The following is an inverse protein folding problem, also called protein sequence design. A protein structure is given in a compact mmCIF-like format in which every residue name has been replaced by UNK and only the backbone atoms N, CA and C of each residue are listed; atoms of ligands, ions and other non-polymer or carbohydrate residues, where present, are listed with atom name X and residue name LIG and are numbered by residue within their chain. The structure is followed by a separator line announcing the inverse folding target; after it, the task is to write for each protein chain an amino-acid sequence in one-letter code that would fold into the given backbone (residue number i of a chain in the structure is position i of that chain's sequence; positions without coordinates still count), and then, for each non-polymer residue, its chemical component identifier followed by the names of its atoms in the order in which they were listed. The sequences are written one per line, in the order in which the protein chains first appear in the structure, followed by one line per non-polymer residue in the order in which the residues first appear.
data_IF_904414480390
#
_entry.id   IF_904414480390
#
_cell.length_a   1.000
_cell.length_b   1.000
_cell.length_c   1.000
_cell.angle_alpha   90.00
_cell.angle_beta   90.00
_cell.angle_gamma   90.00
#
_symmetry.space_group_name_H-M   'P 1'
#
loop_
_entity.id
_entity.type
_entity.pdbx_description
1 polymer ?
#
# COMPACT_ATOMS: atom_id res chain seq x y z
N UNK A 1 3.68 29.96 -6.62
CA UNK A 1 2.59 29.40 -6.15
C UNK A 1 2.83 28.07 -5.23
N UNK A 2 2.57 27.77 -4.40
CA UNK A 2 2.98 26.66 -3.08
C UNK A 2 1.96 25.13 -3.50
N UNK A 3 2.63 24.25 -3.78
CA UNK A 3 1.96 23.44 -3.29
C UNK A 3 1.85 22.36 -2.29
N UNK A 4 0.58 22.23 -1.88
CA UNK A 4 0.08 21.68 -0.27
C UNK A 4 -0.39 19.89 -0.11
N UNK A 5 0.92 19.23 0.18
CA UNK A 5 0.57 17.64 -0.15
C UNK A 5 -0.16 17.60 1.06
N UNK A 6 -1.42 16.44 0.81
CA UNK A 6 -2.31 15.77 1.39
C UNK A 6 -1.82 14.23 1.93
N UNK A 7 -1.63 14.09 3.47
CA UNK A 7 -2.10 12.46 3.80
C UNK A 7 -2.60 11.55 3.56
N UNK A 8 -2.22 10.47 3.13
CA UNK A 8 -3.38 9.30 2.73
C UNK A 8 -4.12 8.37 4.23
N UNK A 9 -3.47 9.84 4.86
CA UNK A 9 -4.20 9.42 6.42
C UNK A 9 -5.79 8.78 6.29
N UNK A 10 -6.56 9.58 5.46
CA UNK A 10 -7.83 9.66 5.62
C UNK A 10 -8.58 8.05 4.82
N UNK A 11 -8.16 7.50 3.96
CA UNK A 11 -8.30 6.15 3.50
C UNK A 11 -8.13 5.41 4.51
N UNK A 12 -7.12 5.05 4.26
CA UNK A 12 -5.96 3.87 5.24
C UNK A 12 -6.78 4.18 6.77
N UNK A 13 -6.87 4.86 7.57
CA UNK A 13 -7.75 5.47 8.43
C UNK A 13 -9.29 4.25 8.19
N UNK A 14 -10.17 5.03 7.32
CA UNK A 14 -12.11 4.38 6.95
C UNK A 14 -11.04 2.58 6.75
N UNK A 15 -10.32 2.26 6.22
CA UNK A 15 -9.89 0.45 6.49
C UNK A 15 -9.38 0.41 7.66
N UNK A 16 -8.47 0.84 8.65
CA UNK A 16 -8.22 0.56 9.76
C UNK A 16 -9.35 0.65 10.29
N UNK A 17 -10.32 1.44 10.79
CA UNK A 17 -10.99 1.69 11.49
C UNK A 17 -12.22 0.14 11.08
N UNK A 18 -12.61 0.16 9.83
CA UNK A 18 -13.20 -1.41 9.46
C UNK A 18 -12.20 -2.19 9.72
N UNK A 19 -11.80 -2.33 9.85
CA UNK A 19 -10.47 -3.24 9.87
C UNK A 19 -10.56 -3.46 11.63
N UNK A 20 -10.64 -2.59 13.03
CA UNK A 20 -11.12 -2.84 13.84
C UNK A 20 -12.75 -2.70 14.26
N UNK A 21 -13.06 -2.56 13.61
CA UNK A 21 -14.86 -2.81 13.72
C UNK A 21 -15.49 -4.16 14.13
N UNK A 22 -14.39 -5.62 14.10
CA UNK A 22 -14.88 -6.65 14.96
C UNK A 22 -14.23 -6.29 16.52
N UNK A 23 -13.10 -5.43 16.19
CA UNK A 23 -12.58 -5.30 17.85
C UNK A 23 -13.33 -4.71 18.68
N UNK A 24 -14.00 -3.25 18.24
CA UNK A 24 -14.66 -2.52 18.70
C UNK A 24 -15.94 -3.45 19.52
N UNK A 25 -16.60 -4.30 17.96
CA UNK A 25 -17.93 -5.47 19.16
C UNK A 25 -17.65 -6.29 20.39
N UNK A 26 -16.17 -6.85 19.51
CA UNK A 26 -15.46 -7.25 20.49
C UNK A 26 -15.81 -6.57 22.05
N UNK A 27 -15.16 -5.63 21.75
CA UNK A 27 -14.73 -4.61 23.18
C UNK A 27 -16.22 -4.22 23.92
N UNK A 28 -17.44 -3.76 23.25
CA UNK A 28 -18.82 -3.74 23.98
C UNK A 28 -19.07 -4.76 24.13
N UNK A 29 -19.03 -6.03 23.82
CA UNK A 29 -18.91 -7.61 23.99
C UNK A 29 -18.38 -8.08 25.74
N UNK A 30 -17.19 -7.67 25.60
CA UNK A 30 -16.26 -7.75 27.29
C UNK A 30 -16.86 -6.68 27.80
N UNK A 31 -16.82 -5.56 27.52
CA UNK A 31 -17.61 -4.40 28.55
C UNK A 31 -18.80 -5.12 28.64
N UNK A 32 -19.74 -5.57 28.02
CA UNK A 32 -20.96 -6.20 28.91
C UNK A 32 -20.88 -7.35 29.73
N UNK A 33 -19.97 -8.10 29.41
CA UNK A 33 -19.49 -9.62 30.27
C UNK A 33 -19.27 -9.24 31.62
N UNK A 34 -18.13 -8.28 31.57
CA UNK A 34 -17.19 -7.26 32.72
C UNK A 34 -18.82 -6.60 33.70
N UNK A 35 -19.49 -5.87 33.04
CA UNK A 35 -20.82 -5.91 33.94
C UNK A 35 -21.89 -6.54 34.47
N UNK A 36 -21.37 -7.51 34.11
CA UNK A 36 -22.20 -9.06 34.04
C UNK A 36 -21.25 -9.60 35.36
N UNK A 37 -20.02 -9.78 35.05
CA UNK A 37 -19.28 -10.37 36.02
C UNK A 37 -18.94 -9.87 37.40
N UNK A 38 -19.29 -8.14 37.53
CA UNK A 38 -19.62 -7.01 38.50
C UNK A 38 -20.66 -7.30 39.55
N UNK A 39 -22.04 -8.02 38.39
CA UNK A 39 -23.03 -7.74 39.41
C UNK A 39 -23.30 -9.08 40.15
N UNK A 40 -22.59 -10.33 39.33
CA UNK A 40 -22.37 -11.89 40.22
C UNK A 40 -21.47 -11.86 40.75
N UNK A 41 -20.48 -11.13 41.37
CA UNK A 41 -19.35 -11.04 42.45
C UNK A 41 -18.10 -11.77 41.50
N UNK A 42 -18.08 -12.46 40.77
CA UNK A 42 -17.21 -13.23 39.68
C UNK A 42 -16.39 -12.28 39.05
N UNK A 43 -15.78 -11.64 39.55
CA UNK A 43 -14.82 -10.72 38.74
C UNK A 43 -13.54 -11.16 38.21
N UNK A 44 -12.94 -12.45 38.07
CA UNK A 44 -11.89 -12.91 37.60
C UNK A 44 -12.82 -14.20 36.26
N UNK A 45 -13.65 -14.21 35.92
CA UNK A 45 -14.59 -14.91 35.48
C UNK A 45 -13.96 -14.43 33.74
N UNK A 46 -13.52 -14.80 32.91
CA UNK A 46 -13.20 -14.29 31.65
C UNK A 46 -12.45 -12.87 31.51
N UNK A 47 -11.35 -12.53 32.91
CA UNK A 47 -10.65 -11.18 32.67
C UNK A 47 -10.22 -10.93 31.62
N UNK A 48 -8.98 -11.77 31.10
CA UNK A 48 -8.64 -11.86 29.59
C UNK A 48 -9.07 -11.38 28.33
N UNK A 49 -10.67 -11.73 28.22
CA UNK A 49 -11.82 -11.40 27.44
C UNK A 49 -12.16 -9.97 27.52
N UNK A 50 -12.31 -9.70 29.02
CA UNK A 50 -13.17 -8.54 28.78
C UNK A 50 -12.67 -7.34 29.55
N UNK A 51 -11.15 -7.70 29.46
CA UNK A 51 -10.49 -6.61 30.72
C UNK A 51 -8.99 -6.37 29.34
N UNK A 52 -8.07 -6.98 29.18
CA UNK A 52 -7.43 -7.50 28.51
C UNK A 52 -7.10 -7.01 27.20
N UNK A 53 -7.58 -7.67 27.14
CA UNK A 53 -7.77 -7.78 25.29
C UNK A 53 -8.64 -6.43 24.25
N UNK A 54 -9.65 -6.11 25.06
CA UNK A 54 -9.71 -4.85 25.07
C UNK A 54 -8.92 -3.66 24.99
N UNK A 55 -8.18 -3.54 26.26
CA UNK A 55 -6.88 -2.67 26.41
C UNK A 55 -5.72 -3.01 25.44
N UNK A 56 -5.27 -4.02 24.35
CA UNK A 56 -4.84 -4.00 23.96
C UNK A 56 -4.91 -3.91 22.79
N UNK A 57 -6.53 -3.82 22.27
CA UNK A 57 -6.81 -3.29 21.45
C UNK A 57 -6.60 -1.73 20.78
N UNK A 58 -7.19 -1.23 22.21
CA UNK A 58 -7.16 0.10 22.16
C UNK A 58 -5.17 0.91 21.97
N UNK A 59 -4.63 0.25 22.84
CA UNK A 59 -3.23 0.80 22.84
C UNK A 59 -2.34 0.63 21.42
N UNK A 60 -3.03 -1.25 20.53
CA UNK A 60 -2.29 -1.14 19.58
C UNK A 60 -3.32 0.08 18.44
N UNK A 61 -4.16 0.56 18.27
CA UNK A 61 -4.92 1.36 17.87
C UNK A 61 -4.18 3.13 17.76
N UNK A 62 -4.30 3.32 19.11
CA UNK A 62 -3.46 4.65 19.49
C UNK A 62 -2.03 4.29 18.88
N UNK A 63 -1.41 3.30 19.07
CA UNK A 63 -0.05 3.30 18.59
C UNK A 63 0.06 3.76 16.88
N UNK A 64 -0.65 2.89 16.50
CA UNK A 64 -1.44 2.91 14.37
C UNK A 64 -1.54 4.10 14.02
N UNK A 65 -2.35 5.28 15.36
CA UNK A 65 -2.71 6.11 14.53
C UNK A 65 -1.57 7.32 15.01
N UNK A 66 -0.54 7.35 15.93
CA UNK A 66 0.73 7.70 16.16
C UNK A 66 2.24 7.55 15.61
N UNK A 67 2.00 6.58 14.53
CA UNK A 67 3.16 5.84 14.19
C UNK A 67 2.72 7.08 12.63
N UNK A 68 1.44 6.97 12.11
CA UNK A 68 1.17 7.17 11.09
C UNK A 68 1.34 8.67 10.49
N UNK A 69 0.71 9.33 12.11
CA UNK A 69 0.62 10.77 12.28
C UNK A 69 2.06 11.53 12.28
N UNK A 70 3.04 10.81 12.73
CA UNK A 70 5.11 11.21 12.89
C UNK A 70 5.35 10.77 11.33
N UNK A 71 4.98 10.11 11.03
CA UNK A 71 6.01 9.31 9.83
C UNK A 71 4.57 9.50 8.15
N UNK A 72 3.79 10.70 8.63
CA UNK A 72 3.72 11.65 7.11
C UNK A 72 3.22 12.90 7.36
N UNK A 73 4.34 13.96 8.05
CA UNK A 73 4.16 15.21 8.04
C UNK A 73 3.60 15.92 7.21
N UNK A 74 2.64 17.06 7.13
CA UNK A 74 2.38 17.79 6.05
C UNK A 74 3.93 18.38 5.66
N UNK A 75 3.17 18.04 3.76
CA UNK A 75 4.42 18.34 3.06
C UNK A 75 4.32 19.64 2.19
N UNK A 76 4.94 20.88 2.10
CA UNK A 76 4.41 21.88 0.79
C UNK A 76 5.89 21.78 0.66
N UNK A 77 5.54 22.39 -0.93
CA UNK A 77 6.60 22.47 -1.96
C UNK A 77 6.36 23.83 -2.63
N UNK A 78 7.31 25.17 -2.02
CA UNK A 78 7.37 26.29 -2.84
C UNK A 78 8.03 26.76 -4.19
N UNK A 79 8.43 27.88 -4.52
CA UNK A 79 9.40 28.25 -4.96
C UNK A 79 10.70 28.45 -4.76
N UNK A 80 11.14 28.51 -3.23
CA UNK A 80 11.94 28.74 -2.71
C UNK A 80 12.45 27.89 -1.54
N UNK A 81 11.80 27.21 -0.77
CA UNK A 81 11.64 25.93 0.32
C UNK A 81 10.94 24.97 0.53
N UNK A 82 11.22 24.56 0.69
CA UNK A 82 10.12 22.97 0.99
C UNK A 82 10.60 23.07 2.69
N UNK A 83 8.81 22.87 2.93
CA UNK A 83 7.99 22.87 4.32
C UNK A 83 7.94 21.37 4.89
N UNK A 84 8.63 20.88 6.12
CA UNK A 84 8.00 19.41 6.27
C UNK A 84 7.77 19.24 8.18
N UNK A 85 6.54 19.27 8.34
CA UNK A 85 6.07 19.41 9.17
C UNK A 85 6.06 21.48 10.05
N UNK A 86 7.24 21.17 11.03
CA UNK A 86 6.92 22.56 11.10
C UNK A 86 8.29 22.76 10.95
N UNK A 87 9.21 21.64 10.31
CA UNK A 87 10.67 22.74 9.86
C UNK A 87 10.26 23.59 8.15
N UNK A 88 10.98 24.29 7.84
CA UNK A 88 11.02 25.11 6.54
C UNK A 88 13.03 24.85 6.06
N UNK A 89 12.75 24.47 4.79
CA UNK A 89 13.83 23.89 4.35
C UNK A 89 14.79 25.06 3.05
N UNK A 90 15.71 25.93 3.32
CA UNK A 90 15.73 26.57 2.10
C UNK A 90 16.21 25.85 1.05
N UNK A 91 16.27 26.05 -0.65
CA UNK A 91 16.96 25.31 -1.73
C UNK A 91 18.63 25.12 -1.45
N UNK A 92 18.77 26.34 -1.20
CA UNK A 92 20.57 26.96 -0.88
C UNK A 92 20.65 25.52 0.25
N UNK A 93 20.21 25.09 1.40
CA UNK A 93 20.55 24.06 2.39
C UNK A 93 20.63 22.78 1.66
N UNK A 94 19.96 22.27 0.58
CA UNK A 94 19.91 20.72 -0.07
C UNK A 94 21.34 20.53 -0.73
N UNK A 95 21.76 19.54 -0.21
CA UNK A 95 23.04 18.78 -1.19
C UNK A 95 22.74 17.87 -1.96
N UNK A 96 21.56 17.13 -1.38
CA UNK A 96 21.08 16.15 -2.44
C UNK A 96 19.68 15.21 -2.56
N UNK A 97 19.29 15.47 -3.42
CA UNK A 97 17.76 14.45 -3.49
C UNK A 97 17.69 13.43 -3.79
N UNK A 98 17.09 12.18 -3.38
CA UNK A 98 17.04 11.06 -3.54
C UNK A 98 15.13 10.78 -4.00
N UNK A 99 14.92 11.39 -5.36
CA UNK A 99 13.55 10.98 -5.30
C UNK A 99 13.21 9.62 -5.61
N UNK A 100 14.26 8.49 -5.31
CA UNK A 100 13.51 7.42 -5.01
C UNK A 100 14.54 6.23 -3.96
N UNK A 101 14.31 6.31 -2.77
CA UNK A 101 14.74 5.56 -1.92
C UNK A 101 13.83 4.54 -1.26
N UNK A 102 14.57 3.35 -0.87
CA UNK A 102 13.44 2.63 -0.23
C UNK A 102 14.13 3.03 1.47
N UNK A 103 13.45 2.94 2.46
CA UNK A 103 13.86 3.08 4.15
C UNK A 103 13.18 2.16 4.53
N UNK A 104 13.33 1.87 5.48
CA UNK A 104 13.46 0.96 6.83
C UNK A 104 11.88 1.51 7.70
N UNK A 105 10.54 1.02 7.46
CA UNK A 105 9.37 1.15 8.26
C UNK A 105 9.08 0.50 8.82
N UNK A 106 9.40 0.20 10.37
CA UNK A 106 9.19 -0.72 11.40
C UNK A 106 7.93 0.03 11.66
N UNK A 107 6.84 -0.94 11.86
CA UNK A 107 6.07 -1.19 12.37
C UNK A 107 4.80 -2.17 13.01
N UNK A 108 5.23 -1.70 14.79
CA UNK A 108 5.06 -3.24 15.36
C UNK A 108 5.20 -4.47 15.13
N UNK A 109 4.01 -4.90 14.20
CA UNK A 109 4.10 -6.73 14.34
C UNK A 109 4.76 -6.80 12.88
N UNK A 110 4.96 -5.67 12.19
CA UNK A 110 5.63 -5.81 10.61
C UNK A 110 6.98 -5.49 10.58
N UNK A 111 7.77 -6.29 10.93
CA UNK A 111 9.53 -6.13 11.07
C UNK A 111 10.25 -5.20 9.94
N UNK A 112 9.28 -5.73 8.76
CA UNK A 112 10.64 -5.78 7.46
C UNK A 112 9.64 -5.17 6.26
N UNK A 113 9.04 -3.92 6.47
CA UNK A 113 8.85 -3.19 5.67
C UNK A 113 9.31 -2.49 4.96
N UNK A 114 9.93 -2.30 3.70
CA UNK A 114 10.66 -0.92 2.68
C UNK A 114 9.58 -0.19 2.36
N UNK A 115 9.33 0.53 2.56
CA UNK A 115 8.77 1.56 2.16
C UNK A 115 9.31 2.07 1.59
N UNK A 116 8.39 3.04 -0.14
CA UNK A 116 9.21 3.54 -0.81
C UNK A 116 8.91 4.66 -0.35
N UNK A 117 10.39 5.90 -0.65
CA UNK A 117 10.47 6.80 0.07
C UNK A 117 11.19 8.26 -0.56
N UNK A 118 11.19 8.83 -0.65
CA UNK A 118 12.23 10.24 -1.15
C UNK A 118 13.11 10.99 -0.40
N UNK A 119 14.37 10.84 -0.59
CA UNK A 119 15.32 11.75 0.69
C UNK A 119 15.56 13.03 0.06
N UNK A 120 15.83 13.73 1.22
CA UNK A 120 16.08 15.12 0.89
C UNK A 120 17.41 15.56 2.40
N UNK A 121 18.49 15.53 1.69
CA UNK A 121 19.56 15.64 2.19
C UNK A 121 20.38 16.66 2.22
N UNK A 122 20.28 17.47 3.76
CA UNK A 122 21.20 18.79 3.48
C UNK A 122 23.06 18.65 3.60
N UNK A 123 23.40 20.43 3.40
CA UNK A 123 24.38 20.36 3.34
C UNK A 123 25.07 19.89 4.72
N UNK A 124 24.45 20.01 5.97
CA UNK A 124 25.13 19.41 7.21
C UNK A 124 25.14 18.29 7.43
N UNK A 125 24.52 17.36 6.72
CA UNK A 125 24.38 16.35 6.95
C UNK A 125 22.85 15.43 7.27
N UNK A 126 21.93 16.34 7.85
CA UNK A 126 21.09 15.91 8.45
C UNK A 126 19.66 15.85 6.75
N UNK A 127 19.24 14.27 7.00
CA UNK A 127 18.54 13.59 6.07
C UNK A 127 17.07 13.54 6.61
N UNK A 128 15.80 14.49 5.84
CA UNK A 128 14.53 14.29 5.72
C UNK A 128 13.99 13.44 5.00
N UNK A 129 13.15 12.00 5.11
CA UNK A 129 12.36 10.84 4.77
C UNK A 129 11.15 11.13 4.60
N UNK A 130 10.91 11.54 3.33
CA UNK A 130 9.33 11.61 3.10
C UNK A 130 9.04 9.92 2.49
N UNK A 131 8.04 9.37 3.30
CA UNK A 131 7.39 8.01 2.78
C UNK A 131 6.34 8.62 2.02
N UNK A 132 6.44 8.61 0.85
CA UNK A 132 5.73 8.72 -0.47
C UNK A 132 4.92 7.83 -0.60
N UNK A 133 4.66 6.70 -0.11
CA UNK A 133 3.08 5.98 0.11
C UNK A 133 2.06 6.38 0.47
N UNK A 134 3.02 7.05 2.12
CA UNK A 134 1.99 7.71 2.72
C UNK A 134 1.28 9.36 2.54
N UNK A 135 1.39 9.39 0.96
CA UNK A 135 0.81 10.84 0.46
C UNK A 135 -0.61 10.33 -0.28
N UNK A 136 -1.48 11.23 -0.93
CA UNK A 136 -1.96 10.67 -2.11
C UNK A 136 -2.00 11.34 -3.22
N UNK A 137 -1.08 12.20 -2.79
CA UNK A 137 0.09 13.05 -3.85
C UNK A 137 1.17 12.54 -3.88
N UNK A 138 1.55 11.42 -3.38
CA UNK A 138 3.05 10.93 -3.33
C UNK A 138 3.73 11.12 -4.41
N UNK A 139 2.89 10.79 -6.03
CA UNK A 139 3.85 10.82 -7.00
C UNK A 139 4.12 12.54 -7.59
N UNK A 140 3.28 13.35 -6.77
CA UNK A 140 3.02 14.74 -6.73
C UNK A 140 4.79 15.36 -6.48
N UNK A 141 5.06 14.96 -5.11
CA UNK A 141 5.82 15.04 -4.16
C UNK A 141 6.99 14.90 -5.05
N UNK A 142 6.91 13.43 -5.75
CA UNK A 142 8.13 13.09 -6.58
C UNK A 142 8.59 13.90 -7.95
N UNK A 143 7.19 14.27 -8.63
CA UNK A 143 7.72 15.21 -9.65
C UNK A 143 8.32 16.32 -9.18
N UNK A 144 7.93 17.14 -8.17
CA UNK A 144 8.13 18.61 -7.29
C UNK A 144 9.75 17.87 -7.31
N UNK A 145 9.99 17.35 -6.20
CA UNK A 145 11.72 16.80 -6.16
C UNK A 145 12.43 16.46 -7.26
N UNK A 146 11.69 15.82 -8.27
CA UNK A 146 12.70 15.46 -9.59
C UNK A 146 12.83 16.83 -9.95
N UNK A 147 11.89 18.43 -10.19
CA UNK A 147 12.01 19.12 -11.09
C UNK A 147 12.84 19.67 -9.95
N UNK A 148 12.74 20.22 -8.33
CA UNK A 148 13.97 20.83 -7.74
C UNK A 148 15.27 20.04 -8.36
N UNK A 149 15.62 18.72 -8.11
CA UNK A 149 17.39 17.99 -8.45
C UNK A 149 17.73 18.71 -9.80
N UNK A 150 17.10 19.30 -10.64
CA UNK A 150 17.43 19.30 -11.98
C UNK A 150 17.67 20.64 -11.81
N UNK A 151 16.74 21.53 -11.03
CA UNK A 151 17.15 23.08 -10.95
C UNK A 151 18.48 23.33 -10.03
N UNK A 152 18.30 22.53 -9.21
CA UNK A 152 19.90 22.60 -8.00
C UNK A 152 21.11 21.76 -8.99
N UNK A 153 20.61 20.98 -9.67
CA UNK A 153 21.73 20.43 -11.04
C UNK A 153 22.23 21.33 -11.97
N UNK A 154 21.26 22.67 -12.64
CA UNK A 154 21.60 23.65 -13.23
C UNK A 154 21.35 22.87 -14.74
N UNK A 155 20.59 22.28 -14.75
CA UNK A 155 19.45 21.50 -15.93
C UNK A 155 18.14 22.10 -16.42
N UNK A 156 17.78 22.98 -15.71
CA UNK A 156 17.10 23.93 -15.70
C UNK A 156 16.88 25.99 -15.29
N UNK A 157 16.70 26.70 -15.66
CA UNK A 157 17.00 28.02 -15.56
C UNK A 157 16.19 28.17 -14.38
N UNK A 158 14.82 28.06 -13.68
CA UNK A 158 14.48 27.86 -12.80
C UNK A 158 13.32 26.76 -12.38
N UNK A 159 13.04 26.82 -11.04
CA UNK A 159 11.84 26.02 -10.67
C UNK A 159 10.69 26.09 -10.60
N UNK A 160 10.03 25.51 -11.23
CA UNK A 160 8.17 25.67 -11.14
C UNK A 160 7.40 24.23 -10.79
N UNK A 161 6.98 24.33 -9.48
CA UNK A 161 6.18 23.80 -9.06
C UNK A 161 5.03 23.04 -9.48
N UNK A 162 4.73 21.79 -9.91
CA UNK A 162 3.84 21.09 -10.67
C UNK A 162 2.68 20.95 -9.54
N UNK A 163 1.48 21.94 -9.79
CA UNK A 163 0.12 21.59 -8.77
C UNK A 163 -0.44 20.52 -9.14
N UNK A 164 -0.61 20.37 -10.42
CA UNK A 164 -1.26 18.80 -10.84
C UNK A 164 -0.38 17.66 -11.34
N UNK A 165 -0.47 16.62 -11.20
CA UNK A 165 -0.11 15.25 -11.63
C UNK A 165 -0.58 15.16 -13.46
N UNK A 166 0.17 15.06 -13.99
CA UNK A 166 -0.17 14.88 -15.57
C UNK A 166 -1.24 13.37 -15.64
N UNK A 167 -2.85 15.08 -15.66
CA UNK A 167 -3.47 13.14 -15.77
C UNK A 167 -2.89 12.28 -17.33
N UNK A 168 -2.44 11.06 -16.51
CA UNK A 168 -2.83 10.23 -18.02
C UNK A 168 -4.09 9.92 -18.59
N UNK A 169 -4.44 10.13 -19.30
CA UNK A 169 -5.82 9.99 -19.86
C UNK A 169 -5.50 8.60 -20.25
N UNK A 170 -6.87 8.03 -19.45
CA UNK A 170 -7.15 6.73 -20.07
C UNK A 170 -7.32 6.04 -21.44
N UNK A 171 -6.11 5.53 -21.36
CA UNK A 171 -5.98 4.96 -23.15
C UNK A 171 -7.81 4.19 -23.54
N UNK A 172 -7.76 5.19 -24.80
CA UNK A 172 -9.07 4.50 -25.55
C UNK A 172 -9.37 2.80 -25.40
N UNK A 173 -10.50 2.00 -25.49
CA UNK A 173 -10.55 0.80 -25.55
C UNK A 173 -9.30 0.26 -26.18
N UNK A 174 -8.78 -0.50 -26.21
CA UNK A 174 -8.12 -1.06 -27.25
C UNK A 174 -8.44 -2.54 -27.49
N UNK A 175 -8.43 -2.14 -29.18
CA UNK A 175 -9.85 -3.34 -29.62
C UNK A 175 -8.86 -4.32 -30.10
N UNK A 176 -8.96 -5.40 -29.90
CA UNK A 176 -8.17 -6.74 -30.55
C UNK A 176 -6.96 -6.81 -30.93
N UNK A 177 -5.73 -6.68 -29.72
CA UNK A 177 -4.56 -6.77 -29.64
C UNK A 177 -4.62 -8.57 -29.25
N UNK A 178 -3.43 -9.14 -30.01
CA UNK A 178 -2.87 -10.11 -29.46
C UNK A 178 -1.77 -9.78 -28.13
N UNK A 179 -3.37 -10.64 -26.91
CA UNK A 179 -2.23 -10.94 -25.92
C UNK A 179 -1.49 -11.89 -25.13
N UNK A 180 -0.54 -12.00 -24.73
CA UNK A 180 0.45 -12.96 -24.25
C UNK A 180 -0.44 -12.94 -22.55
N UNK A 181 -1.19 -13.83 -22.57
CA UNK A 181 -1.76 -14.28 -20.91
C UNK A 181 -0.59 -14.59 -20.24
N UNK A 182 -0.09 -14.35 -18.92
CA UNK A 182 0.61 -14.43 -17.60
C UNK A 182 -0.21 -14.78 -16.62
N UNK A 183 -0.93 -16.53 -16.56
CA UNK A 183 -1.72 -16.91 -15.69
C UNK A 183 -1.35 -18.33 -15.08
N UNK A 184 -1.26 -18.87 -14.23
CA UNK A 184 -1.46 -19.99 -13.86
C UNK A 184 -2.51 -20.23 -13.70
N UNK A 185 -3.47 -21.67 -13.73
CA UNK A 185 -4.66 -22.21 -13.06
C UNK A 185 -4.56 -22.02 -11.39
N UNK A 186 -5.48 -21.45 -11.11
CA UNK A 186 -5.85 -21.51 -9.45
C UNK A 186 -5.46 -22.42 -8.80
N UNK A 187 -5.81 -23.72 -9.14
CA UNK A 187 -5.50 -24.46 -8.33
C UNK A 187 -4.05 -25.19 -8.32
N UNK A 188 -3.47 -24.33 -9.22
CA UNK A 188 -2.05 -24.62 -8.90
C UNK A 188 -0.62 -23.57 -7.76
N UNK A 189 -1.94 -23.31 -6.97
CA UNK A 189 -1.52 -22.01 -5.91
C UNK A 189 -1.90 -22.85 -4.23
N UNK A 190 -1.21 -22.90 -3.58
CA UNK A 190 -1.25 -23.27 -2.03
C UNK A 190 -2.33 -22.66 -1.51
N UNK A 191 -2.27 -21.39 -1.77
CA UNK A 191 -3.11 -20.85 -0.60
C UNK A 191 -4.35 -20.18 -1.01
N UNK A 192 -4.30 -20.91 -2.52
CA UNK A 192 -6.17 -21.60 -2.43
C UNK A 192 -6.85 -22.66 -2.46
N UNK A 193 -6.29 -24.27 -1.84
CA UNK A 193 -6.51 -24.65 -1.31
C UNK A 193 -6.74 -24.71 0.23
N UNK A 194 -5.79 -23.58 1.05
CA UNK A 194 -5.97 -23.27 2.41
C UNK A 194 -7.20 -22.76 2.49
N UNK A 195 -6.87 -20.90 1.63
CA UNK A 195 -7.84 -19.91 2.39
C UNK A 195 -9.33 -20.54 1.92
N UNK A 196 -9.47 -21.04 0.78
CA UNK A 196 -11.08 -21.70 0.08
C UNK A 196 -11.99 -22.44 0.94
N UNK A 197 -11.08 -23.52 1.24
CA UNK A 197 -12.31 -23.98 1.97
C UNK A 197 -12.15 -23.96 3.78
N UNK A 198 -11.14 -23.01 3.74
CA UNK A 198 -11.60 -22.24 5.18
C UNK A 198 -12.14 -21.28 5.15
N UNK A 199 -12.35 -20.75 4.66
CA UNK A 199 -13.53 -19.28 4.07
C UNK A 199 -14.65 -20.08 3.88
N UNK A 200 -15.24 -20.96 3.16
CA UNK A 200 -16.41 -21.84 2.92
C UNK A 200 -16.96 -22.65 4.43
N UNK A 201 -15.34 -22.99 5.12
CA UNK A 201 -16.17 -23.74 6.70
C UNK A 201 -16.27 -22.79 7.60
N UNK A 202 -15.60 -21.19 7.37
CA UNK A 202 -16.17 -20.21 8.37
C UNK A 202 -17.29 -19.86 7.84
N UNK A 203 -18.10 -19.62 6.44
CA UNK A 203 -19.00 -19.33 5.99
C UNK A 203 -20.32 -20.60 6.50
N UNK A 204 -20.29 -21.76 6.31
CA UNK A 204 -21.02 -22.67 7.11
C UNK A 204 -20.85 -22.63 8.44
N UNK A 205 -20.22 -22.41 9.19
CA UNK A 205 -20.72 -21.73 10.79
C UNK A 205 -21.33 -20.80 10.75
N UNK A 206 -21.25 -19.53 10.02
CA UNK A 206 -22.17 -18.24 9.82
C UNK A 206 -23.40 -19.32 9.68
N UNK A 207 -23.80 -19.75 8.88
CA UNK A 207 -25.00 -20.26 8.77
C UNK A 207 -26.01 -21.53 9.26
N UNK A 208 -24.94 -22.50 9.70
CA UNK A 208 -25.25 -23.71 10.37
C UNK A 208 -25.32 -23.62 11.73
N UNK A 209 -24.80 -22.58 12.75
CA UNK A 209 -24.84 -23.07 13.95
C UNK A 209 -26.15 -21.91 14.42
N UNK A 210 -26.50 -22.15 15.58
CA UNK A 210 -27.53 -21.51 16.24
C UNK A 210 -26.45 -20.57 17.37
N UNK A 211 -25.65 -19.82 16.74
CA UNK A 211 -24.84 -18.88 17.78
C UNK A 211 -25.51 -17.46 17.46
N UNK A 212 -24.67 -16.57 19.01
CA UNK A 212 -25.25 -15.15 18.96
C UNK A 212 -24.66 -14.60 17.68
N UNK A 213 -25.41 -13.31 17.64
CA UNK A 213 -24.97 -12.51 16.03
C UNK A 213 -23.83 -11.79 15.96
N UNK A 214 -23.37 -11.58 17.37
CA UNK A 214 -22.02 -11.05 17.86
C UNK A 214 -20.97 -12.66 16.85
N UNK A 215 -20.93 -13.71 17.65
CA UNK A 215 -20.39 -14.49 17.36
C UNK A 215 -20.12 -14.61 15.57
N UNK A 216 -21.29 -15.10 14.79
CA UNK A 216 -21.83 -15.23 13.75
C UNK A 216 -20.70 -13.81 12.59
N UNK A 217 -20.97 -12.57 13.40
CA UNK A 217 -20.40 -11.67 12.73
C UNK A 217 -18.69 -11.54 12.88
N UNK A 218 -18.54 -12.05 13.98
CA UNK A 218 -16.88 -12.31 13.69
C UNK A 218 -16.23 -13.28 13.09
N UNK A 219 -17.21 -14.27 12.76
CA UNK A 219 -16.69 -15.27 11.71
C UNK A 219 -17.06 -14.49 10.44
N UNK A 220 -18.03 -14.09 9.96
CA UNK A 220 -18.29 -13.35 8.94
C UNK A 220 -16.85 -12.02 8.34
N UNK A 221 -16.38 -11.52 9.28
CA UNK A 221 -15.18 -11.02 9.09
C UNK A 221 -14.18 -11.25 9.07
N UNK A 222 -13.91 -12.62 9.96
CA UNK A 222 -12.61 -13.39 9.38
C UNK A 222 -12.76 -14.17 7.72
N UNK A 223 -13.77 -14.08 7.41
CA UNK A 223 -13.95 -14.82 6.55
C UNK A 223 -14.08 -14.02 4.90
N UNK A 224 -14.52 -12.57 5.08
CA UNK A 224 -14.17 -11.35 4.61
C UNK A 224 -12.74 -11.17 4.42
N UNK A 225 -12.02 -10.93 5.97
CA UNK A 225 -10.73 -10.61 5.82
C UNK A 225 -9.79 -11.97 4.88
N UNK A 226 -9.77 -12.96 5.02
CA UNK A 226 -8.93 -13.89 4.50
C UNK A 226 -9.63 -14.03 2.95
N UNK A 227 -10.58 -14.01 2.84
CA UNK A 227 -11.22 -13.34 1.05
C UNK A 227 -10.58 -12.05 0.63
N UNK A 228 -10.76 -10.80 0.83
CA UNK A 228 -9.95 -9.97 0.45
C UNK A 228 -8.23 -10.00 0.27
N UNK A 229 -7.73 -11.17 1.37
CA UNK A 229 -6.16 -11.39 1.42
C UNK A 229 -5.88 -12.34 -0.18
N UNK A 230 -7.07 -13.09 -0.50
CA UNK A 230 -6.77 -13.75 -2.03
C UNK A 230 -7.31 -13.24 -3.04
N UNK A 231 -8.28 -12.36 -2.59
CA UNK A 231 -8.48 -10.79 -4.01
C UNK A 231 -7.16 -10.18 -4.25
N UNK A 232 -6.61 -9.57 -3.64
CA UNK A 232 -5.47 -9.12 -3.71
C UNK A 232 -4.06 -9.53 -4.11
N UNK A 233 -4.28 -11.29 -3.69
CA UNK A 233 -2.85 -12.08 -4.45
C UNK A 233 -3.38 -12.44 -5.84
N UNK A 234 -4.82 -12.55 -6.15
CA UNK A 234 -5.45 -13.56 -7.22
C UNK A 234 -5.35 -11.98 -8.80
N UNK A 235 -3.95 -11.56 -8.69
CA UNK A 235 -3.71 -10.52 -9.81
C UNK A 235 -3.25 -11.88 -11.19
N UNK A 236 -3.70 -11.24 -12.29
CA UNK A 236 -2.95 -11.75 -13.59
C UNK A 236 -2.77 -10.51 -14.84
N UNK A 237 -1.74 -10.90 -15.71
CA UNK A 237 -1.64 -10.00 -16.37
C UNK A 237 -1.63 -10.98 -18.00
N UNK A 238 -2.17 -9.63 -18.81
CA UNK A 238 -1.82 -9.95 -20.22
C UNK A 238 -1.14 -8.34 -20.72
N UNK A 239 -0.16 -9.12 -21.46
CA UNK A 239 1.17 -7.97 -22.61
C UNK A 239 0.76 -7.83 -23.80
N UNK A 240 0.65 -6.50 -24.40
CA UNK A 240 0.79 -6.59 -25.82
C UNK A 240 2.05 -5.64 -25.85
N UNK A 241 1.91 -5.36 -27.31
CA UNK A 241 3.43 -4.26 -27.61
C UNK A 241 3.14 -3.00 -26.96
N UNK A 242 1.67 -2.90 -27.14
CA UNK A 242 1.53 -1.42 -26.87
C UNK A 242 0.74 -1.21 -25.34
N UNK A 243 0.42 -2.09 -25.05
CA UNK A 243 -0.05 -2.35 -23.09
C UNK A 243 -0.02 -3.17 -22.74
N UNK A 244 0.23 -3.38 -21.56
CA UNK A 244 0.02 -3.95 -19.96
C UNK A 244 -1.17 -3.80 -19.43
N UNK A 245 -2.26 -5.10 -19.28
CA UNK A 245 -3.27 -5.29 -18.83
C UNK A 245 -3.69 -5.92 -17.63
N UNK A 246 -3.71 -5.36 -16.26
CA UNK A 246 -3.73 -6.48 -15.13
C UNK A 246 -5.19 -6.59 -14.74
N UNK A 247 -5.86 -7.58 -14.65
CA UNK A 247 -7.07 -8.04 -13.93
C UNK A 247 -6.72 -9.05 -12.74
N UNK A 248 -7.91 -9.27 -12.46
CA UNK A 248 -7.89 -9.60 -10.79
C UNK A 248 -9.12 -11.12 -11.58
N UNK A 249 -8.42 -12.29 -11.19
CA UNK A 249 -9.50 -13.50 -11.24
C UNK A 249 -10.41 -13.81 -10.41
N UNK A 250 -10.14 -12.93 -9.07
CA UNK A 250 -11.78 -13.26 -8.27
C UNK A 250 -12.52 -12.03 -8.26
N UNK A 251 -12.21 -10.80 -8.77
CA UNK A 251 -12.50 -9.69 -9.18
C UNK A 251 -12.83 -9.50 -10.55
N UNK A 252 -13.62 -9.87 -11.82
CA UNK A 252 -13.75 -10.13 -13.18
C UNK A 252 -13.48 -9.00 -13.48
N UNK A 253 -14.80 -7.64 -13.22
CA UNK A 253 -14.90 -6.21 -13.20
C UNK A 253 -13.77 -5.70 -13.19
N UNK A 254 -12.83 -6.08 -12.40
CA UNK A 254 -11.28 -5.37 -12.11
C UNK A 254 -10.46 -5.21 -13.07
N UNK A 255 -9.92 -4.60 -13.58
CA UNK A 255 -9.61 -4.04 -15.20
C UNK A 255 -8.62 -3.00 -14.36
N UNK A 256 -7.07 -3.07 -15.21
CA UNK A 256 -6.52 -1.36 -14.88
C UNK A 256 -5.30 -2.11 -16.31
N UNK A 257 -5.44 -1.12 -17.11
CA UNK A 257 -4.35 -0.90 -18.64
C UNK A 257 -3.14 0.14 -17.86
N UNK A 258 -1.82 -0.10 -18.93
CA UNK A 258 -1.33 0.81 -18.69
C UNK A 258 -0.04 0.34 -19.80
N UNK A 259 -0.33 1.47 -20.97
CA UNK A 259 0.75 1.95 -22.05
C UNK A 259 1.55 1.61 -21.61
N UNK A 260 2.23 0.64 -22.57
CA UNK A 260 3.99 0.24 -22.25
C UNK A 260 4.76 1.90 -22.24
N UNK A 261 4.56 3.04 -23.25
CA UNK A 261 4.94 3.95 -23.12
C UNK A 261 5.00 4.77 -21.76
N UNK A 262 4.19 4.50 -21.07
CA UNK A 262 3.54 5.50 -19.78
C UNK A 262 4.52 4.61 -18.22
N UNK A 263 4.89 3.50 -18.81
CA UNK A 263 5.51 2.86 -17.88
C UNK A 263 7.04 3.27 -17.64
N UNK A 264 7.37 3.87 -16.53
CA UNK A 264 8.98 4.21 -16.62
C UNK A 264 10.01 2.55 -16.03
N UNK A 265 9.65 2.14 -15.00
CA UNK A 265 9.94 0.81 -15.06
C UNK A 265 8.76 -0.02 -14.13
N UNK A 266 9.24 -1.45 -14.62
CA UNK A 266 8.25 -2.28 -13.89
C UNK A 266 9.76 -3.67 -13.46
N UNK A 267 9.10 -4.03 -12.49
CA UNK A 267 9.99 -5.01 -11.50
C UNK A 267 9.67 -6.01 -10.91
N UNK A 268 9.99 -7.14 -10.26
CA UNK A 268 9.65 -7.86 -9.46
C UNK A 268 9.93 -7.61 -8.23
N UNK A 269 8.98 -7.24 -7.05
CA UNK A 269 9.35 -6.93 -5.23
C UNK A 269 9.37 -8.13 -5.04
N UNK A 270 10.14 -9.14 -3.90
CA UNK A 270 10.47 -10.09 -3.28
C UNK A 270 10.37 -9.28 -1.92
N UNK A 271 9.62 -8.95 -1.10
CA UNK A 271 9.44 -8.94 0.18
C UNK A 271 9.82 -9.52 1.03
N UNK A 272 10.08 -9.84 2.22
CA UNK A 272 10.55 -11.47 3.12
C UNK A 272 8.64 -11.95 3.26
N UNK A 273 8.49 -13.05 3.41
CA UNK A 273 7.09 -13.41 3.63
C UNK A 273 5.91 -13.07 2.96
N UNK A 274 6.22 -12.94 1.54
CA UNK A 274 5.10 -12.08 0.94
C UNK A 274 5.56 -13.25 -1.26
N UNK A 275 4.24 -13.00 -1.46
CA UNK A 275 4.13 -13.52 -2.94
C UNK A 275 5.12 -12.32 -3.56
N UNK A 276 5.39 -12.92 -4.63
CA UNK A 276 6.31 -12.21 -5.82
C UNK A 276 4.93 -11.41 -6.15
N UNK A 277 5.29 -10.19 -6.21
CA UNK A 277 4.53 -8.70 -6.73
C UNK A 277 5.66 -8.13 -7.76
N UNK A 278 4.55 -7.70 -8.84
CA UNK A 278 5.01 -6.98 -10.47
C UNK A 278 4.89 -5.36 -9.44
N UNK A 279 5.66 -4.96 -9.59
CA UNK A 279 5.72 -3.18 -9.23
C UNK A 279 6.38 -2.77 -10.49
N UNK A 280 4.78 -1.74 -10.96
CA UNK A 280 4.89 -0.56 -11.72
C UNK A 280 5.20 0.93 -11.21
N UNK A 281 6.07 1.06 -11.68
CA UNK A 281 6.56 2.78 -11.73
C UNK A 281 6.01 3.06 -12.92
N UNK A 282 5.08 4.09 -13.08
CA UNK A 282 4.95 4.86 -14.26
C UNK A 282 6.01 6.20 -14.26
N UNK A 283 5.64 6.74 -15.67
CA UNK A 283 6.61 7.66 -16.64
C UNK A 283 6.28 9.29 -15.31
N UNK A 284 4.94 9.44 -14.16
CA UNK A 284 4.64 10.39 -13.74
C UNK A 284 4.96 10.02 -11.91
N UNK A 285 5.82 8.98 -12.01
CA UNK A 285 6.36 8.41 -10.36
C UNK A 285 5.22 7.47 -9.86
N UNK A 286 3.91 7.55 -10.23
CA UNK A 286 2.96 6.78 -9.43
C UNK A 286 3.31 4.95 -9.25
N UNK A 287 3.02 4.63 -7.92
CA UNK A 287 3.78 3.27 -8.14
C UNK A 287 2.24 2.46 -7.77
N UNK A 288 2.65 1.16 -8.58
CA UNK A 288 1.21 0.10 -8.54
C UNK A 288 2.21 -1.23 -8.45
N UNK A 289 1.16 -1.65 -7.24
CA UNK A 289 1.66 -3.28 -6.93
C UNK A 289 0.62 -4.28 -7.22
N UNK A 290 1.03 -5.05 -7.67
CA UNK A 290 0.30 -6.46 -7.94
C UNK A 290 0.53 -7.63 -7.71
N UNK A 291 0.17 -8.05 -6.70
CA UNK A 291 1.06 -9.28 -5.71
C UNK A 291 0.28 -10.59 -6.28
N UNK A 292 0.69 -11.41 -7.24
CA UNK A 292 0.12 -12.83 -7.73
C UNK A 292 0.70 -13.87 -7.47
N UNK A 293 -0.27 -14.88 -6.76
CA UNK A 293 0.19 -16.15 -6.15
C UNK A 293 -0.66 -16.89 -7.60
N UNK A 294 -0.78 -16.40 -8.77
CA UNK A 294 -1.24 -17.13 -9.73
C UNK A 294 -0.26 -17.16 -10.96
N UNK A 295 1.20 -16.73 -10.61
CA UNK A 295 2.30 -16.63 -11.33
C UNK A 295 3.81 -17.22 -10.23
N UNK A 296 4.74 -17.73 -11.19
CA UNK A 296 5.92 -18.20 -10.43
C UNK A 296 6.82 -17.38 -11.25
N UNK A 297 7.81 -17.43 -10.56
CA UNK A 297 9.32 -16.45 -10.84
C UNK A 297 9.68 -16.85 -12.09
N UNK A 298 9.58 -17.50 -12.84
CA UNK A 298 9.75 -17.85 -14.37
C UNK A 298 8.75 -16.61 -15.28
N UNK A 299 7.76 -16.93 -15.15
CA UNK A 299 6.62 -16.31 -15.50
C UNK A 299 6.95 -14.72 -15.24
N UNK A 300 6.77 -13.96 -13.98
CA UNK A 300 7.25 -12.87 -13.94
C UNK A 300 8.81 -12.43 -14.47
N UNK A 301 9.63 -13.31 -14.82
CA UNK A 301 10.72 -12.52 -15.25
C UNK A 301 10.52 -12.85 -16.68
N UNK A 302 9.81 -13.39 -17.65
CA UNK A 302 9.80 -13.48 -18.81
C UNK A 302 8.48 -12.05 -19.00
N UNK A 303 7.58 -11.65 -18.11
CA UNK A 303 6.61 -11.16 -18.26
C UNK A 303 7.22 -9.19 -18.01
N UNK A 304 8.72 -9.74 -17.04
CA UNK A 304 9.46 -8.01 -17.20
C UNK A 304 10.04 -8.39 -18.79
N UNK A 305 10.77 -9.15 -19.16
CA UNK A 305 11.15 -9.20 -20.26
C UNK A 305 10.25 -9.03 -21.66
N UNK A 306 9.14 -9.48 -21.74
CA UNK A 306 8.28 -9.00 -22.44
C UNK A 306 7.43 -7.81 -22.62
N UNK A 307 7.93 -6.82 -21.68
CA UNK A 307 7.54 -5.91 -21.15
C UNK A 307 9.19 -4.98 -21.93
N UNK A 308 8.84 -4.04 -23.00
CA UNK A 308 9.64 -3.65 -23.69
C UNK A 308 10.35 -2.80 -23.05
N UNK A 309 10.24 -2.14 -21.80
CA UNK A 309 10.38 -1.04 -21.11
C UNK A 309 12.26 -0.46 -20.95
N UNK A 310 12.68 0.55 -22.02
CA UNK A 310 13.49 1.07 -21.56
C UNK A 310 14.10 1.14 -20.21
N UNK A 311 15.14 0.09 -20.14
CA UNK A 311 16.10 0.42 -18.97
C UNK A 311 17.00 1.16 -19.14
N UNK A 312 16.16 2.16 -18.78
CA UNK A 312 17.78 3.83 -18.61
C UNK A 312 18.02 2.96 -16.99
N UNK A 313 19.15 2.63 -17.59
CA UNK A 313 20.11 1.88 -16.24
C UNK A 313 20.53 3.04 -15.18
N UNK A 314 19.61 3.62 -14.09
CA UNK A 314 19.67 4.35 -12.99
C UNK A 314 21.16 3.71 -11.80
N UNK A 315 21.94 3.96 -12.82
CA UNK A 315 23.30 3.85 -11.81
C UNK A 315 23.12 4.42 -10.68
N UNK A 316 22.30 4.01 -9.78
CA UNK A 316 22.98 4.75 -8.28
C UNK A 316 23.00 3.47 -7.42
N UNK A 317 24.48 3.38 -7.23
CA UNK A 317 24.86 2.88 -5.99
C UNK A 317 23.90 2.48 -4.48
N UNK A 318 24.13 0.97 -3.73
CA UNK A 318 23.64 0.95 -2.75
C UNK A 318 24.40 1.84 -1.58
#
# INVERSE_FOLDING_TARGET
MSSTFKSKFNYKLYFLVLLFLPFLLVLFAGLSTLVENIKSGSYFNEFGLTVIMPAVIIALTYYSFRFYITKSPKVEIDEREIRIGDNSISFSEIDKIRVRSKHNTYFLIMPYHYSEASSIILKNGKEYVLYVEHYLNGNLIRVNLNNLNKYLGGQTSYFKVSTSAVSQKQPQQFYKEDFHEYRQPPYKFANYYIFFPFIMFLIYFVFSFDAPVILRSIFLGIALLFYSILVRQSHYFLVSEDVLIVKNYLFPWWKRSFPTNSIYQATTEHQPKQELALKIITTDFRIYRYQSGLMNDSMFRDLISGLKVRRRVLHQTI
#
